data_IF_690647431996
#
_entry.id   IF_690647431996
#
_cell.length_a   1.000
_cell.length_b   1.000
_cell.length_c   1.000
_cell.angle_alpha   90.00
_cell.angle_beta   90.00
_cell.angle_gamma   90.00
#
_symmetry.space_group_name_H-M   'P 1'
#
loop_
_entity.id
_entity.type
_entity.pdbx_description
1 polymer ?
#
# COMPACT_ATOMS: atom_id res chain seq x y z
N UNK A 1 98.95 48.10 -12.64
CA UNK A 1 98.73 46.61 -12.92
C UNK A 1 96.98 47.40 -12.33
N UNK A 2 95.80 47.01 -13.23
CA UNK A 2 94.50 47.33 -12.63
C UNK A 2 93.94 46.03 -13.76
N UNK A 3 93.17 45.02 -12.91
CA UNK A 3 92.38 43.73 -13.48
C UNK A 3 91.22 44.34 -13.76
N UNK A 4 90.47 43.61 -14.98
CA UNK A 4 89.22 43.62 -15.41
C UNK A 4 88.36 43.01 -15.04
N UNK A 5 86.99 43.91 -14.61
CA UNK A 5 86.13 43.10 -14.03
C UNK A 5 84.69 42.39 -15.08
N UNK A 6 84.45 41.36 -14.77
CA UNK A 6 83.58 40.26 -15.31
C UNK A 6 82.28 41.23 -15.44
N UNK A 7 82.04 41.45 -16.94
CA UNK A 7 80.67 42.05 -17.04
C UNK A 7 79.53 40.68 -16.39
N UNK A 8 78.18 41.28 -16.38
CA UNK A 8 77.33 40.38 -15.79
C UNK A 8 76.54 39.63 -17.09
N UNK A 9 76.85 38.51 -17.01
CA UNK A 9 76.08 37.16 -17.86
C UNK A 9 74.81 37.67 -18.16
N UNK A 10 73.95 38.48 -18.65
CA UNK A 10 72.55 38.65 -19.04
C UNK A 10 72.15 37.17 -19.43
N UNK A 11 72.08 36.02 -18.17
CA UNK A 11 71.13 34.93 -19.00
C UNK A 11 69.75 35.31 -19.77
N UNK A 12 70.08 34.37 -20.99
CA UNK A 12 69.20 33.88 -22.19
C UNK A 12 67.22 33.46 -21.18
N UNK A 13 67.07 33.94 -20.94
CA UNK A 13 65.69 33.65 -20.67
C UNK A 13 64.35 34.73 -21.09
N UNK A 14 64.90 35.32 -22.08
CA UNK A 14 64.14 36.75 -22.91
C UNK A 14 62.86 36.02 -24.21
N UNK A 15 63.46 34.27 -24.02
CA UNK A 15 63.25 33.60 -25.18
C UNK A 15 61.46 33.15 -25.45
N UNK A 16 61.08 33.20 -23.92
CA UNK A 16 59.54 32.28 -23.67
C UNK A 16 58.58 33.08 -23.33
N UNK A 17 57.55 33.16 -24.31
CA UNK A 17 56.27 34.11 -24.58
C UNK A 17 55.09 33.50 -23.61
N UNK A 18 55.78 34.28 -22.02
CA UNK A 18 55.10 33.37 -21.24
C UNK A 18 53.60 33.64 -21.24
N UNK A 19 52.97 34.70 -22.24
CA UNK A 19 51.54 34.90 -22.56
C UNK A 19 50.93 34.44 -23.44
N UNK A 20 51.56 33.78 -23.90
CA UNK A 20 50.83 32.24 -24.85
C UNK A 20 50.43 31.04 -24.02
N UNK A 21 51.63 30.43 -23.11
CA UNK A 21 51.77 29.69 -21.82
C UNK A 21 50.31 30.13 -21.18
N UNK A 22 50.42 30.96 -20.55
CA UNK A 22 49.41 31.57 -19.53
C UNK A 22 47.35 31.58 -20.26
N UNK A 23 47.53 31.57 -21.14
CA UNK A 23 46.35 31.49 -22.53
C UNK A 23 46.10 30.11 -22.75
N UNK A 24 46.98 29.04 -22.84
CA UNK A 24 46.78 27.41 -22.97
C UNK A 24 46.63 27.20 -21.77
N UNK A 25 46.87 27.31 -20.45
CA UNK A 25 46.61 27.26 -19.65
C UNK A 25 45.32 27.70 -18.72
N UNK A 26 44.49 28.44 -19.53
CA UNK A 26 43.45 28.50 -18.98
C UNK A 26 42.39 28.11 -19.93
N UNK A 27 42.45 28.06 -20.89
CA UNK A 27 41.47 27.41 -21.79
C UNK A 27 41.68 25.80 -21.33
N UNK A 28 42.64 24.72 -20.72
CA UNK A 28 42.67 23.74 -19.90
C UNK A 28 42.24 24.12 -18.90
N UNK A 29 42.60 25.03 -17.96
CA UNK A 29 42.06 25.04 -16.53
C UNK A 29 39.88 24.98 -16.73
N UNK A 30 39.93 25.58 -18.06
CA UNK A 30 37.97 25.58 -18.01
C UNK A 30 37.90 24.52 -18.15
N UNK A 31 38.08 23.64 -19.11
CA UNK A 31 37.56 22.45 -19.86
C UNK A 31 37.98 21.73 -18.67
N UNK A 32 38.89 21.47 -17.50
CA UNK A 32 38.67 20.38 -16.49
C UNK A 32 37.81 20.73 -15.71
N UNK A 33 37.25 22.17 -15.20
CA UNK A 33 36.29 22.65 -14.31
C UNK A 33 35.00 22.18 -14.70
N UNK A 34 34.34 22.13 -15.97
CA UNK A 34 33.60 21.60 -16.71
C UNK A 34 33.38 19.96 -16.64
N UNK A 35 34.40 19.19 -16.96
CA UNK A 35 34.70 18.01 -16.46
C UNK A 35 34.04 17.80 -15.36
N UNK A 36 34.85 18.57 -14.53
CA UNK A 36 34.78 17.93 -13.36
C UNK A 36 33.23 18.26 -12.28
N UNK A 37 32.68 19.46 -13.05
CA UNK A 37 31.49 20.35 -12.91
C UNK A 37 30.10 19.04 -13.58
N UNK A 38 30.40 18.62 -14.49
CA UNK A 38 29.40 17.51 -15.17
C UNK A 38 29.92 15.96 -14.23
N UNK A 39 30.71 15.55 -13.95
CA UNK A 39 31.32 14.67 -13.04
C UNK A 39 30.22 14.46 -11.78
N UNK A 40 30.44 15.81 -11.25
CA UNK A 40 29.96 16.12 -9.72
C UNK A 40 28.24 16.02 -9.90
N UNK A 41 27.42 16.52 -11.08
CA UNK A 41 26.35 16.26 -11.62
C UNK A 41 25.58 15.40 -12.14
N UNK A 42 26.20 14.34 -12.64
CA UNK A 42 26.16 13.05 -13.30
C UNK A 42 26.10 12.24 -11.66
N UNK A 43 26.82 12.33 -10.65
CA UNK A 43 27.07 11.27 -9.25
C UNK A 43 26.02 11.89 -8.26
N UNK A 44 25.29 13.53 -8.47
CA UNK A 44 24.42 13.78 -7.68
C UNK A 44 22.80 13.29 -8.15
N UNK A 45 22.82 13.13 -9.53
CA UNK A 45 21.79 12.87 -10.14
C UNK A 45 21.49 10.90 -9.65
N UNK A 46 22.89 10.90 -9.78
CA UNK A 46 22.90 8.66 -9.59
C UNK A 46 22.16 8.78 -7.80
N UNK A 47 22.83 9.49 -7.01
CA UNK A 47 22.58 9.46 -5.78
C UNK A 47 20.70 9.21 -5.03
N UNK A 48 20.43 10.49 -5.57
CA UNK A 48 19.14 11.01 -5.76
C UNK A 48 18.21 10.18 -6.29
N UNK A 49 18.70 9.06 -6.81
CA UNK A 49 17.96 8.51 -7.66
C UNK A 49 17.85 6.65 -6.67
N UNK A 50 18.94 6.55 -6.38
CA UNK A 50 19.16 5.53 -5.18
C UNK A 50 18.10 5.99 -4.07
N UNK A 51 18.22 7.24 -3.49
CA UNK A 51 17.62 7.63 -2.35
C UNK A 51 16.01 7.54 -2.38
N UNK A 52 15.35 7.38 -3.54
CA UNK A 52 13.90 7.66 -4.04
C UNK A 52 13.76 6.39 -3.92
N UNK A 53 14.45 5.34 -5.22
CA UNK A 53 14.28 4.13 -4.82
C UNK A 53 14.44 3.12 -3.29
N UNK A 54 14.81 3.82 -2.30
CA UNK A 54 15.03 3.51 -0.89
C UNK A 54 13.81 3.57 -0.51
N UNK A 55 13.61 4.84 0.01
CA UNK A 55 12.58 5.80 0.27
C UNK A 55 11.35 4.77 -0.24
N UNK A 56 11.09 4.86 -1.74
CA UNK A 56 9.36 3.66 -2.32
C UNK A 56 9.99 2.81 -1.55
N UNK A 57 11.05 1.58 -1.45
CA UNK A 57 10.97 0.26 -0.88
C UNK A 57 10.33 0.59 0.76
N UNK A 58 10.98 1.27 1.76
CA UNK A 58 10.85 1.26 2.60
C UNK A 58 9.39 1.97 3.11
N UNK A 59 8.96 2.81 2.20
CA UNK A 59 7.31 2.90 2.02
C UNK A 59 6.09 1.64 1.96
N UNK A 60 6.91 0.75 1.00
CA UNK A 60 6.25 -0.33 0.82
C UNK A 60 5.63 -1.05 2.04
N UNK A 61 7.44 -1.30 2.40
CA UNK A 61 7.49 -2.64 3.76
C UNK A 61 6.37 -1.77 4.46
N UNK A 62 6.72 -0.68 5.13
CA UNK A 62 5.73 0.12 5.75
C UNK A 62 4.12 -0.44 5.40
N UNK A 63 3.60 -0.03 4.10
CA UNK A 63 2.36 -0.11 3.82
C UNK A 63 1.83 -1.46 4.21
N UNK A 64 2.53 -2.43 3.28
CA UNK A 64 2.19 -3.71 3.39
C UNK A 64 2.34 -4.16 5.36
N UNK A 65 3.42 -3.53 6.69
CA UNK A 65 3.58 -3.93 7.68
C UNK A 65 2.16 -3.20 8.33
N UNK A 66 1.38 -2.37 8.29
CA UNK A 66 0.02 -1.69 8.32
C UNK A 66 -0.85 -2.50 8.05
N UNK A 67 -1.05 -3.26 6.66
CA UNK A 67 -2.23 -4.22 6.11
C UNK A 67 -2.11 -5.68 6.76
N UNK A 68 -0.90 -6.19 7.67
CA UNK A 68 -0.65 -7.20 7.77
C UNK A 68 -1.36 -7.25 9.51
N UNK A 69 -1.66 -6.03 10.21
CA UNK A 69 -2.62 -5.74 11.08
C UNK A 69 -4.21 -5.74 10.90
N UNK A 70 -4.53 -5.58 9.77
CA UNK A 70 -5.98 -5.65 9.85
C UNK A 70 -6.38 -7.37 9.15
N UNK A 71 -7.11 -7.60 9.93
CA UNK A 71 -7.65 -8.77 9.50
C UNK A 71 -9.55 -9.25 10.09
N UNK A 72 -9.76 -10.34 10.05
CA UNK A 72 -11.05 -11.02 9.99
C UNK A 72 -11.53 -12.34 9.88
N UNK A 73 -12.32 -13.03 10.95
CA UNK A 73 -12.26 -14.19 11.05
C UNK A 73 -14.09 -14.08 11.29
N UNK A 74 -14.48 -15.65 10.75
CA UNK A 74 -16.15 -15.96 11.69
C UNK A 74 -15.90 -16.83 12.84
N UNK A 75 -16.88 -16.03 14.39
CA UNK A 75 -17.26 -16.88 15.39
C UNK A 75 -18.28 -17.77 14.54
N UNK A 76 -18.60 -19.31 15.07
CA UNK A 76 -19.37 -20.54 15.39
C UNK A 76 -19.64 -20.59 16.46
N UNK A 77 -21.14 -21.06 16.20
CA UNK A 77 -21.48 -21.48 17.61
C UNK A 77 -21.08 -23.12 18.57
N UNK A 78 -20.46 -22.56 19.64
CA UNK A 78 -19.70 -23.84 20.08
C UNK A 78 -20.66 -24.96 20.57
N UNK A 79 -20.13 -26.04 20.04
CA UNK A 79 -21.08 -27.49 20.19
C UNK A 79 -21.70 -28.35 20.04
N UNK A 80 -22.35 -26.68 18.69
CA UNK A 80 -23.03 -27.73 17.27
C UNK A 80 -22.27 -28.41 16.52
N UNK A 81 -23.12 -29.63 15.83
CA UNK A 81 -22.44 -30.10 14.85
C UNK A 81 -22.76 -29.57 13.34
N UNK A 82 -23.29 -28.84 13.15
CA UNK A 82 -23.39 -27.70 12.23
C UNK A 82 -22.78 -26.35 12.40
N UNK A 83 -21.57 -26.46 12.11
CA UNK A 83 -21.06 -25.16 12.40
C UNK A 83 -21.87 -23.47 11.52
N UNK A 84 -22.55 -23.16 12.49
CA UNK A 84 -23.30 -21.90 12.26
C UNK A 84 -22.94 -20.78 12.97
N UNK A 85 -22.43 -20.00 11.43
CA UNK A 85 -21.47 -18.78 12.08
C UNK A 85 -22.22 -18.20 12.62
N UNK A 86 -22.27 -17.50 14.07
CA UNK A 86 -22.95 -16.33 15.21
C UNK A 86 -22.79 -14.76 14.90
N UNK A 87 -21.11 -14.75 14.53
CA UNK A 87 -20.82 -13.57 14.23
C UNK A 87 -19.44 -13.26 13.53
N UNK A 88 -19.43 -12.20 12.69
CA UNK A 88 -18.19 -11.74 11.97
C UNK A 88 -17.19 -10.30 12.65
N UNK A 89 -16.45 -10.91 12.87
CA UNK A 89 -15.27 -10.14 13.29
C UNK A 89 -14.37 -8.91 12.43
N UNK A 90 -14.33 -7.77 12.18
CA UNK A 90 -12.80 -7.36 11.52
C UNK A 90 -12.24 -6.69 12.33
N UNK A 91 -10.99 -6.73 12.20
CA UNK A 91 -10.03 -5.82 13.52
C UNK A 91 -9.37 -5.05 12.67
N UNK A 92 -8.75 -4.05 13.20
CA UNK A 92 -7.33 -3.43 12.65
C UNK A 92 -7.28 -3.27 13.70
N UNK A 93 -5.68 -4.14 13.93
CA UNK A 93 -4.69 -3.25 14.46
C UNK A 93 -3.66 -2.29 14.46
N UNK A 94 -3.94 -1.76 13.70
CA UNK A 94 -3.15 -0.28 13.23
C UNK A 94 -3.19 0.36 14.28
N UNK A 95 -2.19 1.47 14.21
CA UNK A 95 -2.46 2.80 14.90
C UNK A 95 -3.30 3.76 14.01
N UNK A 96 -3.32 2.96 12.70
CA UNK A 96 -3.78 4.13 11.35
C UNK A 96 -4.80 2.91 11.65
N UNK A 97 -5.85 4.70 11.16
CA UNK A 97 -7.92 3.87 10.48
C UNK A 97 -6.94 3.62 9.00
N UNK A 98 -8.40 2.73 8.61
CA UNK A 98 -8.54 2.00 7.22
C UNK A 98 -10.13 2.45 6.89
N UNK A 99 -9.49 2.73 5.79
CA UNK A 99 -11.19 3.10 4.48
C UNK A 99 -11.54 2.35 3.82
N UNK A 100 -13.00 2.40 3.65
CA UNK A 100 -14.26 1.70 2.66
C UNK A 100 -13.63 0.20 2.72
N UNK A 101 -13.92 -0.35 3.93
CA UNK A 101 -13.64 -1.53 4.30
C UNK A 101 -15.16 -2.80 3.38
N UNK A 102 -14.42 -3.37 2.69
CA UNK A 102 -15.65 -3.83 2.29
C UNK A 102 -15.11 -5.37 2.77
N UNK A 103 -16.28 -6.25 3.33
CA UNK A 103 -16.14 -7.60 3.29
C UNK A 103 -17.04 -8.28 2.06
N UNK A 104 -16.17 -9.57 1.67
CA UNK A 104 -16.93 -9.68 0.51
C UNK A 104 -17.57 -11.70 0.66
N UNK A 105 -18.88 -12.19 1.24
CA UNK A 105 -19.01 -13.44 1.38
C UNK A 105 -19.61 -13.91 0.25
N UNK A 106 -19.15 -14.78 0.12
CA UNK A 106 -19.49 -16.05 -0.93
C UNK A 106 -20.72 -17.13 -0.13
N UNK A 107 -21.76 -17.54 -0.86
CA UNK A 107 -23.08 -18.29 -0.59
C UNK A 107 -23.10 -19.45 -1.48
N UNK A 108 -22.61 -20.69 -0.77
CA UNK A 108 -22.44 -21.73 -0.76
C UNK A 108 -23.87 -22.73 -2.06
N UNK A 109 -23.56 -23.54 -2.85
CA UNK A 109 -24.96 -24.26 -3.72
C UNK A 109 -25.74 -25.19 -2.71
N UNK A 110 -25.23 -25.22 -1.20
CA UNK A 110 -26.16 -25.88 -0.46
C UNK A 110 -27.17 -24.50 0.17
N UNK A 111 -26.11 -23.51 0.41
CA UNK A 111 -27.29 -22.48 0.88
C UNK A 111 -28.67 -22.54 0.68
N UNK A 112 -29.73 -22.22 1.88
CA UNK A 112 -31.24 -22.05 1.36
C UNK A 112 -31.37 -21.02 0.31
N UNK A 113 -30.40 -19.95 -0.37
CA UNK A 113 -30.92 -18.58 -1.08
C UNK A 113 -31.03 -19.67 -2.85
N UNK A 114 -32.45 -19.62 -2.94
CA UNK A 114 -32.68 -20.00 -4.13
C UNK A 114 -33.14 -18.57 -4.74
N UNK A 115 -31.88 -17.96 -5.07
CA UNK A 115 -32.06 -16.45 -5.92
C UNK A 115 -32.41 -17.06 -7.56
N UNK A 116 -34.16 -16.85 -8.05
CA UNK A 116 -34.63 -17.73 -9.48
C UNK A 116 -33.47 -17.40 -10.78
N UNK A 117 -32.31 -16.60 -10.47
CA UNK A 117 -31.17 -16.88 -11.53
C UNK A 117 -29.81 -17.06 -10.64
N UNK A 118 -29.60 -17.19 -10.14
CA UNK A 118 -28.21 -17.10 -9.24
C UNK A 118 -26.86 -18.61 -9.80
N UNK A 119 -26.26 -17.80 -10.76
CA UNK A 119 -25.00 -18.32 -11.23
C UNK A 119 -24.84 -18.90 -9.57
N UNK A 120 -23.72 -19.82 -9.94
CA UNK A 120 -23.29 -20.57 -8.80
C UNK A 120 -22.01 -19.71 -8.36
N UNK A 121 -21.70 -19.34 -6.77
CA UNK A 121 -21.71 -18.21 -5.94
C UNK A 121 -22.05 -17.00 -6.55
N UNK A 122 -22.81 -16.45 -5.27
CA UNK A 122 -23.07 -15.01 -5.38
C UNK A 122 -22.42 -14.37 -4.37
N UNK A 123 -21.70 -13.54 -4.59
CA UNK A 123 -20.97 -12.78 -4.06
C UNK A 123 -21.61 -10.88 -3.44
N UNK A 124 -21.92 -11.17 -1.81
CA UNK A 124 -22.42 -9.88 -1.48
C UNK A 124 -21.40 -8.94 -0.80
N UNK A 125 -20.94 -8.23 -0.79
CA UNK A 125 -20.39 -7.06 0.09
C UNK A 125 -21.02 -6.74 0.93
N UNK A 126 -20.05 -6.85 2.08
CA UNK A 126 -20.82 -5.75 3.39
C UNK A 126 -19.54 -4.41 3.44
N UNK A 127 -20.58 -3.03 3.72
CA UNK A 127 -20.08 -1.98 3.87
C UNK A 127 -19.27 -1.97 5.28
N UNK A 128 -18.55 -1.62 5.82
CA UNK A 128 -18.13 -1.44 7.03
C UNK A 128 -17.32 0.29 7.15
N UNK A 129 -17.67 0.77 6.04
CA UNK A 129 -16.90 2.12 6.24
C UNK A 129 -15.54 2.24 6.58
N UNK A 130 -15.49 3.08 7.67
CA UNK A 130 -14.03 3.00 8.03
C UNK A 130 -13.81 2.55 9.99
N UNK A 131 -12.98 1.44 10.16
CA UNK A 131 -12.57 1.54 10.72
C UNK A 131 -11.58 1.39 11.31
N UNK A 132 -11.52 2.84 12.88
CA UNK A 132 -10.96 3.06 13.42
C UNK A 132 -9.43 2.49 14.15
N UNK A 133 -8.34 2.99 14.24
CA UNK A 133 -7.31 2.28 15.16
C UNK A 133 -7.46 1.95 16.46
N UNK A 134 -6.90 0.02 16.15
CA UNK A 134 -7.19 -0.55 17.72
C UNK A 134 -8.40 -0.63 17.78
N UNK A 135 -9.23 -1.07 16.94
CA UNK A 135 -10.88 -1.38 16.99
C UNK A 135 -11.15 -2.64 16.50
N UNK A 136 -12.53 -3.43 17.00
CA UNK A 136 -12.64 -4.39 16.26
C UNK A 136 -14.35 -4.20 16.33
N UNK A 137 -14.51 -4.59 15.07
CA UNK A 137 -16.10 -4.28 14.45
C UNK A 137 -16.74 -5.75 14.82
N UNK A 138 -18.28 -5.75 15.10
CA UNK A 138 -18.58 -7.13 15.04
C UNK A 138 -19.88 -6.84 14.52
N UNK A 139 -20.22 -7.82 13.86
CA UNK A 139 -21.75 -8.04 13.72
C UNK A 139 -22.38 -9.49 13.39
N UNK A 140 -23.51 -9.42 14.14
CA UNK A 140 -24.22 -10.73 14.54
C UNK A 140 -24.41 -11.06 13.38
N UNK A 141 -24.53 -12.29 12.77
CA UNK A 141 -24.99 -12.57 11.44
C UNK A 141 -27.00 -12.86 11.42
N UNK A 142 -27.28 -13.21 12.52
CA UNK A 142 -28.77 -13.05 12.53
C UNK A 142 -29.13 -11.48 12.65
N UNK A 143 -28.52 -10.31 12.20
CA UNK A 143 -28.85 -8.49 12.54
C UNK A 143 -28.13 -8.32 10.79
N UNK A 144 -28.34 -9.45 10.48
CA UNK A 144 -27.79 -8.98 8.73
C UNK A 144 -28.87 -8.91 7.51
N UNK A 145 -29.26 -7.54 7.08
CA UNK A 145 -29.91 -8.21 6.68
C UNK A 145 -29.37 -8.50 4.79
N UNK A 146 -30.04 -8.03 3.93
CA UNK A 146 -29.89 -8.78 2.23
C UNK A 146 -30.20 -7.52 1.83
N UNK A 147 -29.93 -6.67 0.84
CA UNK A 147 -30.42 -5.94 -0.02
C UNK A 147 -29.90 -5.83 -1.60
N UNK A 148 -30.95 -5.43 -2.66
CA UNK A 148 -30.54 -5.38 -3.96
C UNK A 148 -29.37 -4.40 -4.19
N UNK A 149 -28.91 -3.99 -4.94
CA UNK A 149 -27.93 -3.43 -5.84
C UNK A 149 -28.92 -1.66 -5.51
N UNK A 150 -29.93 -1.52 -5.59
CA UNK A 150 -31.17 -0.38 -4.85
C UNK A 150 -31.60 0.06 -4.07
N UNK A 151 -30.87 -1.22 -3.05
CA UNK A 151 -31.33 -1.25 -1.40
C UNK A 151 -32.51 -1.56 -1.45
N UNK A 152 -33.39 -2.06 -1.80
CA UNK A 152 -34.29 -2.78 -1.67
C UNK A 152 -34.53 -3.98 -0.70
N UNK A 153 -35.13 -4.73 -0.01
CA UNK A 153 -35.32 -5.67 0.39
C UNK A 153 -35.50 -6.59 -1.00
N UNK A 154 -34.87 -7.83 -0.76
CA UNK A 154 -35.44 -8.92 -1.88
C UNK A 154 -36.73 -9.43 -1.69
N UNK A 155 -37.22 -10.06 -2.78
CA UNK A 155 -38.55 -10.49 -2.24
C UNK A 155 -38.45 -11.57 -1.03
N UNK A 156 -39.85 -11.57 -0.46
CA UNK A 156 -40.26 -12.19 1.03
C UNK A 156 -39.66 -14.08 0.87
N UNK A 157 -39.30 -14.35 -0.01
CA UNK A 157 -39.23 -15.87 -0.19
C UNK A 157 -37.69 -16.14 -0.14
N UNK A 158 -36.51 -15.05 0.33
CA UNK A 158 -35.30 -15.66 0.46
C UNK A 158 -35.24 -15.30 1.42
N UNK A 159 -34.80 -15.78 2.72
CA UNK A 159 -33.86 -15.96 3.87
C UNK A 159 -33.71 -17.37 4.62
N UNK A 160 -33.15 -18.32 4.67
CA UNK A 160 -31.86 -18.39 5.89
C UNK A 160 -31.00 -18.48 5.04
N UNK A 161 -29.83 -18.26 6.03
CA UNK A 161 -27.99 -18.08 5.52
C UNK A 161 -27.81 -19.74 6.29
N UNK A 162 -27.66 -20.73 6.19
CA UNK A 162 -27.14 -21.64 6.59
C UNK A 162 -25.48 -21.82 6.16
N UNK A 163 -25.00 -21.64 4.97
CA UNK A 163 -23.87 -21.88 4.67
C UNK A 163 -23.38 -20.67 3.94
N UNK A 164 -22.48 -19.67 4.61
CA UNK A 164 -21.35 -18.63 3.19
C UNK A 164 -19.66 -18.84 4.04
N UNK A 165 -19.18 -18.19 2.85
CA UNK A 165 -17.86 -18.63 3.26
C UNK A 165 -17.45 -17.13 3.18
N UNK A 166 -16.23 -16.41 4.03
CA UNK A 166 -15.58 -15.01 3.45
C UNK A 166 -14.68 -15.55 2.57
N UNK A 167 -14.31 -14.55 1.89
CA UNK A 167 -13.89 -14.76 0.65
C UNK A 167 -12.27 -13.66 0.58
N UNK A 168 -12.92 -12.44 0.79
CA UNK A 168 -11.59 -11.57 1.07
C UNK A 168 -12.52 -10.54 1.52
N UNK A 169 -11.36 -9.40 2.40
CA UNK A 169 -11.65 -8.17 3.04
C UNK A 169 -11.00 -7.43 1.79
N UNK A 170 -11.79 -6.11 1.56
CA UNK A 170 -10.40 -5.08 0.67
C UNK A 170 -10.69 -3.87 1.73
N UNK A 171 -9.79 -2.82 1.44
CA UNK A 171 -9.82 -1.62 2.25
C UNK A 171 -8.43 -0.89 1.62
N UNK A 172 -8.64 0.53 1.88
CA UNK A 172 -7.33 1.13 1.60
C UNK A 172 -6.71 1.84 2.90
N UNK A 173 -5.75 1.51 2.76
CA UNK A 173 -5.06 2.02 4.00
C UNK A 173 -4.57 3.75 4.47
N UNK A 174 -3.82 4.13 5.10
CA UNK A 174 -3.76 5.45 4.87
C UNK A 174 -3.11 6.62 3.84
N UNK A 175 -2.43 5.50 3.37
CA UNK A 175 -1.27 6.35 2.11
C UNK A 175 -2.19 6.14 1.03
N UNK A 176 -3.78 5.62 0.92
CA UNK A 176 -4.83 5.62 -0.06
C UNK A 176 -4.44 4.51 -0.77
N UNK A 177 -3.61 3.23 -0.48
CA UNK A 177 -3.33 2.00 -1.04
C UNK A 177 -4.48 0.98 -0.97
N UNK A 178 -4.83 0.47 -1.61
CA UNK A 178 -6.27 -0.22 -1.56
C UNK A 178 -5.34 -1.69 -1.32
N UNK A 179 -5.69 -2.48 -0.51
CA UNK A 179 -5.70 -3.75 -0.51
C UNK A 179 -6.70 -4.76 -0.67
N UNK A 180 -6.20 -6.44 -0.73
CA UNK A 180 -6.59 -7.14 -0.46
C UNK A 180 -6.42 -8.40 0.26
N UNK A 181 -7.16 -8.45 1.54
CA UNK A 181 -6.65 -9.79 2.73
C UNK A 181 -7.73 -10.78 2.30
N UNK A 182 -6.90 -11.92 1.81
CA UNK A 182 -7.64 -13.34 1.53
C UNK A 182 -6.42 -14.08 2.27
N UNK A 183 -6.79 -15.46 2.14
CA UNK A 183 -5.33 -16.33 1.98
C UNK A 183 -3.85 -15.91 2.05
N UNK A 184 -4.22 -14.44 0.99
CA UNK A 184 -2.77 -13.76 0.68
C UNK A 184 -3.19 -12.36 0.71
N UNK A 185 -2.26 -11.75 1.80
CA UNK A 185 -2.38 -10.36 1.39
C UNK A 185 -1.79 -9.81 0.40
N UNK A 186 -2.49 -9.07 -0.28
CA UNK A 186 -2.45 -8.20 -1.99
C UNK A 186 -2.58 -7.02 -1.83
N UNK A 187 -1.81 -6.17 -2.55
CA UNK A 187 -1.79 -5.10 -2.97
C UNK A 187 -2.67 -5.21 -4.39
N UNK A 188 -3.29 -3.86 -4.30
CA UNK A 188 -4.46 -4.02 -5.44
C UNK A 188 -4.02 -3.04 -6.71
N UNK A 189 -3.96 -3.47 -8.08
CA UNK A 189 -3.43 -1.92 -8.92
C UNK A 189 -4.76 -1.63 -9.28
N UNK A 190 -4.15 0.04 -9.68
CA UNK A 190 -5.69 0.49 -10.34
C UNK A 190 -6.25 -0.38 -10.98
N UNK A 191 -5.82 -0.98 -11.65
CA UNK A 191 -6.58 -1.69 -12.87
C UNK A 191 -7.94 -2.55 -12.25
N UNK A 192 -6.80 -3.55 -11.20
CA UNK A 192 -7.77 -4.89 -10.58
C UNK A 192 -8.78 -4.15 -9.57
N UNK A 193 -8.68 -2.41 -9.27
CA UNK A 193 -9.17 -1.91 -8.23
C UNK A 193 -10.89 -1.64 -9.15
N UNK A 194 -10.96 -1.66 -10.39
CA UNK A 194 -11.78 -1.42 -11.62
C UNK A 194 -12.84 -2.34 -12.12
N UNK A 195 -12.04 -3.44 -11.92
CA UNK A 195 -12.54 -4.92 -11.73
C UNK A 195 -13.32 -5.67 -11.22
N UNK A 196 -14.63 -4.48 -10.51
CA UNK A 196 -15.30 -5.45 -9.58
C UNK A 196 -16.31 -5.08 -10.06
N UNK A 197 -16.79 -6.65 -10.07
CA UNK A 197 -18.10 -7.23 -10.71
C UNK A 197 -18.98 -6.32 -10.33
N UNK A 198 -20.00 -6.14 -10.60
CA UNK A 198 -21.01 -5.50 -10.39
C UNK A 198 -22.29 -6.72 -9.42
N UNK A 199 -22.28 -5.98 -8.05
CA UNK A 199 -22.82 -6.80 -7.29
C UNK A 199 -24.12 -6.58 -7.44
N UNK A 200 -25.37 -7.83 -7.47
CA UNK A 200 -26.22 -8.45 -7.50
C UNK A 200 -26.81 -7.84 -5.82
N UNK A 201 -26.57 -8.05 -4.87
CA UNK A 201 -27.20 -7.81 -3.63
C UNK A 201 -25.89 -7.34 -2.88
N UNK A 202 -26.67 -6.66 -1.89
CA UNK A 202 -25.57 -6.16 -0.86
C UNK A 202 -25.78 -6.41 0.51
N UNK A 203 -25.04 -6.78 1.61
CA UNK A 203 -24.91 -7.26 2.97
C UNK A 203 -25.21 -5.88 4.02
N UNK A 204 -26.11 -5.50 4.33
CA UNK A 204 -26.53 -4.54 5.22
C UNK A 204 -26.73 -4.86 6.88
N UNK A 205 -25.87 -4.55 8.22
CA UNK A 205 -26.22 -4.72 9.48
C UNK A 205 -25.74 -3.83 10.37
N UNK A 206 -26.49 -3.99 11.78
CA UNK A 206 -25.42 -2.69 12.80
C UNK A 206 -24.30 -3.90 12.70
N UNK A 207 -23.23 -2.37 13.04
CA UNK A 207 -22.04 -2.79 13.34
C UNK A 207 -21.49 -2.46 15.02
N UNK A 208 -21.21 -3.07 15.88
CA UNK A 208 -20.52 -3.27 17.05
C UNK A 208 -19.27 -3.08 16.82
N UNK A 209 -19.11 -1.68 17.62
CA UNK A 209 -17.50 -1.47 17.93
C UNK A 209 -17.20 -1.40 19.43
N UNK A 210 -15.66 -2.39 19.45
CA UNK A 210 -15.34 -2.14 20.27
C UNK A 210 -13.45 -1.91 20.35
N UNK A 211 -13.04 -1.38 21.51
CA UNK A 211 -11.35 -1.16 21.70
C UNK A 211 -10.44 -2.33 21.81
N UNK A 212 -9.23 -2.49 21.36
CA UNK A 212 -8.56 -3.72 21.83
C UNK A 212 -7.75 -3.32 22.52
N UNK A 213 -7.54 -4.42 23.94
CA UNK A 213 -6.03 -4.44 24.84
C UNK A 213 -4.78 -4.23 23.80
N UNK A 214 -4.90 -4.00 23.04
CA UNK A 214 -3.47 -4.89 22.46
C UNK A 214 -2.97 -4.14 21.19
N UNK A 215 -2.57 -3.22 20.74
CA UNK A 215 -2.50 -2.11 19.44
C UNK A 215 -0.80 -2.18 18.91
N UNK A 216 -0.96 -2.33 17.77
CA UNK A 216 0.62 -2.28 16.93
C UNK A 216 0.98 -3.59 16.20
N UNK A 217 2.39 -4.14 16.56
CA UNK A 217 3.17 -5.58 16.45
C UNK A 217 4.17 -5.27 17.50
N UNK A 218 3.52 -4.91 18.77
CA UNK A 218 4.77 -5.29 20.32
C UNK A 218 4.58 -6.88 20.11
N UNK A 219 5.14 -7.58 19.77
CA UNK A 219 5.35 -8.95 20.45
C UNK A 219 5.22 -9.59 21.95
N UNK A 220 4.46 -10.05 22.51
CA UNK A 220 4.78 -10.44 23.69
C UNK A 220 5.45 -11.57 23.72
#
# INVERSE_FOLDING_TARGET
MRSPRPGPHQGGWRGIDWVKWGTVFGIFAGVITLLFTALATYYQAAVSRDQLEQSQEDAQRAASAQAQLVNYWMQFEDGSSDASVTEIHVVNRSLDPVNNVELALTFGENGTIHFEDAERDVLAPMDLATVPPCTQKVVRVADIEVRDAFGESPAPNVFVIPEFRMDYLTFYDRSSVQWRRGPVLKRLSVKESLEVKPWKYRLVGPWTSSALEQCGSEPK
#
